data_IF_163777157024
#
_entry.id   IF_163777157024
#
_cell.length_a   1.000
_cell.length_b   1.000
_cell.length_c   1.000
_cell.angle_alpha   90.00
_cell.angle_beta   90.00
_cell.angle_gamma   90.00
#
_symmetry.space_group_name_H-M   'P 1'
#
loop_
_entity.id
_entity.type
_entity.pdbx_description
1 polymer ?
#
# COMPACT_ATOMS: atom_id res chain seq x y z
N UNK A 1 4.02 21.31 6.84
CA UNK A 1 4.19 21.00 5.65
C UNK A 1 3.45 20.70 4.77
N UNK A 2 3.64 21.78 3.25
CA UNK A 2 3.12 22.10 2.20
C UNK A 2 3.63 20.93 1.08
N UNK A 3 2.83 20.27 0.61
CA UNK A 3 3.19 19.40 -0.26
C UNK A 3 4.38 20.09 -1.03
N UNK A 4 5.03 19.12 -1.83
CA UNK A 4 6.08 20.04 -2.71
C UNK A 4 5.24 20.64 -3.95
N UNK A 5 5.43 21.82 -4.66
CA UNK A 5 5.01 22.25 -6.09
C UNK A 5 5.46 20.87 -6.76
N UNK A 6 4.49 20.80 -7.58
CA UNK A 6 4.28 20.19 -8.48
C UNK A 6 4.60 20.05 -9.49
N UNK A 7 6.14 19.40 -10.17
CA UNK A 7 7.20 19.75 -11.01
C UNK A 7 7.08 18.45 -11.95
N UNK A 8 6.42 18.17 -13.26
CA UNK A 8 6.15 17.53 -13.96
C UNK A 8 7.37 16.76 -14.65
N UNK A 9 8.62 17.55 -14.66
CA UNK A 9 9.86 17.19 -14.94
C UNK A 9 10.96 16.35 -14.22
N UNK A 10 10.47 16.36 -12.77
CA UNK A 10 10.85 15.73 -11.31
C UNK A 10 10.01 14.77 -10.98
N UNK A 11 9.36 14.37 -10.95
CA UNK A 11 8.15 13.54 -10.94
C UNK A 11 8.05 12.29 -11.38
N UNK A 12 8.67 10.98 -11.26
CA UNK A 12 8.63 9.91 -11.85
C UNK A 12 6.71 9.74 -11.94
N UNK A 13 6.47 9.23 -10.32
CA UNK A 13 4.78 9.06 -10.14
C UNK A 13 4.37 10.44 -9.28
N UNK A 14 3.54 11.40 -9.79
CA UNK A 14 2.36 11.90 -8.40
C UNK A 14 1.08 11.43 -8.76
N UNK A 15 0.64 11.46 -7.50
CA UNK A 15 -0.66 11.01 -7.16
C UNK A 15 -1.40 12.16 -6.05
N UNK A 16 -2.22 13.06 -6.90
CA UNK A 16 -2.60 14.07 -6.19
C UNK A 16 -3.82 13.75 -5.84
N UNK A 17 -4.41 12.21 -6.08
CA UNK A 17 -5.71 12.06 -5.16
C UNK A 17 -4.90 11.05 -3.93
N UNK A 18 -4.03 10.93 -3.54
CA UNK A 18 -3.83 10.06 -2.29
C UNK A 18 -4.83 9.88 -1.12
N UNK A 19 -5.17 10.87 -0.72
CA UNK A 19 -6.29 10.98 -0.04
C UNK A 19 -7.36 9.79 -0.15
N UNK A 20 -7.65 10.16 -1.34
CA UNK A 20 -8.69 10.09 -2.13
C UNK A 20 -8.97 8.30 -2.06
N UNK A 21 -7.29 7.73 -2.47
CA UNK A 21 -7.13 6.53 -2.60
C UNK A 21 -7.37 6.25 -1.36
N UNK A 22 -6.72 6.58 -0.35
CA UNK A 22 -6.50 6.42 1.13
C UNK A 22 -8.42 6.00 1.61
N UNK A 23 -9.28 7.05 1.53
CA UNK A 23 -9.97 7.22 2.06
C UNK A 23 -10.94 5.55 1.56
N UNK A 24 -10.90 6.09 0.15
CA UNK A 24 -11.33 4.34 -0.69
C UNK A 24 -11.22 3.06 -0.06
N UNK A 25 -9.51 2.66 0.45
CA UNK A 25 -9.46 1.27 1.62
C UNK A 25 -9.63 2.02 1.97
N UNK A 26 -10.64 2.92 3.29
CA UNK A 26 -10.25 3.38 4.90
C UNK A 26 -11.97 2.63 4.59
N UNK A 27 -12.98 3.05 3.41
CA UNK A 27 -14.65 2.98 2.65
C UNK A 27 -14.79 1.50 2.96
N UNK A 28 -13.92 0.53 2.07
CA UNK A 28 -13.39 -0.53 1.48
C UNK A 28 -13.82 -1.51 3.03
N UNK A 29 -12.14 -1.73 3.41
CA UNK A 29 -11.95 -2.46 4.36
C UNK A 29 -12.05 -2.37 6.09
N UNK A 30 -13.02 -1.29 6.22
CA UNK A 30 -13.45 -0.64 7.76
C UNK A 30 -14.87 -1.90 7.90
N UNK A 31 -15.47 -1.16 6.83
CA UNK A 31 -16.98 -2.02 6.68
C UNK A 31 -16.93 -3.71 6.51
N UNK A 32 -15.63 -3.89 5.68
CA UNK A 32 -15.98 -5.17 5.24
C UNK A 32 -15.16 -5.83 6.48
N UNK A 33 -13.86 -5.89 7.23
CA UNK A 33 -13.04 -5.87 8.29
C UNK A 33 -14.53 -6.07 10.07
N UNK A 34 -15.10 -5.37 9.82
CA UNK A 34 -16.19 -5.37 10.63
C UNK A 34 -17.58 -5.84 10.57
N UNK A 35 -18.18 -6.57 9.23
CA UNK A 35 -18.86 -7.46 8.89
C UNK A 35 -18.61 -8.98 9.30
N UNK A 36 -16.72 -9.26 8.89
CA UNK A 36 -15.75 -10.66 9.21
C UNK A 36 -16.16 -10.92 10.47
N UNK A 37 -15.94 -10.08 10.92
CA UNK A 37 -15.35 -9.88 12.88
C UNK A 37 -17.19 -10.23 13.38
N UNK A 38 -17.99 -9.61 12.72
CA UNK A 38 -19.66 -9.56 13.50
C UNK A 38 -19.66 -11.76 13.07
N UNK A 39 -19.65 -11.93 11.57
CA UNK A 39 -19.67 -13.28 11.57
C UNK A 39 -18.80 -13.97 12.02
N UNK A 40 -17.64 -14.16 12.09
CA UNK A 40 -16.94 -14.41 13.23
C UNK A 40 -17.16 -14.69 14.69
N UNK A 41 -17.51 -13.84 14.95
CA UNK A 41 -18.49 -13.57 16.66
C UNK A 41 -19.74 -15.03 16.43
N UNK A 42 -20.33 -14.41 15.49
CA UNK A 42 -21.54 -15.68 15.41
C UNK A 42 -21.45 -17.25 15.12
N UNK A 43 -19.77 -17.32 14.46
CA UNK A 43 -19.37 -18.79 14.18
C UNK A 43 -19.11 -19.02 15.38
N UNK A 44 -18.08 -18.62 16.23
CA UNK A 44 -17.50 -18.97 17.55
C UNK A 44 -18.56 -19.18 18.58
N UNK A 45 -19.91 -18.21 18.33
CA UNK A 45 -20.84 -19.23 19.66
C UNK A 45 -21.78 -20.08 19.16
N UNK A 46 -21.32 -20.82 17.70
CA UNK A 46 -22.57 -22.14 17.36
C UNK A 46 -21.96 -23.12 17.68
N UNK A 47 -20.18 -23.34 18.11
CA UNK A 47 -19.61 -24.20 18.08
C UNK A 47 -20.43 -25.59 19.21
N UNK A 48 -19.60 -26.60 18.71
CA UNK A 48 -18.96 -27.19 17.48
C UNK A 48 -19.45 -27.28 16.03
N UNK A 49 -20.32 -27.03 15.64
CA UNK A 49 -20.61 -27.36 14.39
C UNK A 49 -19.77 -26.47 13.35
N UNK A 50 -19.29 -25.31 13.49
CA UNK A 50 -18.69 -23.93 12.54
C UNK A 50 -17.09 -24.14 12.65
N UNK A 51 -16.44 -25.15 12.77
CA UNK A 51 -15.20 -25.05 13.33
C UNK A 51 -14.41 -24.32 12.23
N UNK A 52 -14.75 -25.27 11.07
CA UNK A 52 -14.18 -24.82 9.82
C UNK A 52 -14.75 -23.41 9.17
N UNK A 53 -15.67 -22.90 9.36
CA UNK A 53 -15.89 -21.43 9.35
C UNK A 53 -15.51 -20.61 10.04
N UNK A 54 -15.35 -21.31 11.67
CA UNK A 54 -14.16 -19.38 12.29
C UNK A 54 -12.34 -19.87 12.21
N UNK A 55 -12.04 -21.18 11.60
CA UNK A 55 -10.92 -21.00 11.03
C UNK A 55 -10.95 -20.11 9.63
N UNK A 56 -11.77 -20.31 8.82
CA UNK A 56 -11.77 -19.57 7.31
C UNK A 56 -11.86 -17.96 7.91
N UNK A 57 -13.56 -17.82 8.55
CA UNK A 57 -13.60 -16.47 8.65
C UNK A 57 -12.66 -15.66 9.76
N UNK A 58 -11.59 -16.44 10.55
CA UNK A 58 -10.63 -15.60 11.54
C UNK A 58 -9.69 -15.49 10.73
N UNK A 59 -9.11 -16.12 9.84
CA UNK A 59 -7.91 -16.09 8.69
C UNK A 59 -8.21 -14.13 7.82
N UNK A 60 -9.36 -14.73 7.30
CA UNK A 60 -10.10 -13.40 6.39
C UNK A 60 -10.40 -12.09 7.66
N UNK A 61 -11.28 -12.11 8.57
CA UNK A 61 -11.06 -11.09 9.43
C UNK A 61 -9.63 -10.51 10.00
N UNK A 62 -8.72 -11.13 10.09
CA UNK A 62 -7.22 -11.04 10.77
C UNK A 62 -6.64 -9.98 9.14
N UNK A 63 -6.37 -10.54 8.11
CA UNK A 63 -6.52 -10.01 7.11
C UNK A 63 -6.97 -9.00 6.76
N UNK A 64 -8.55 -8.80 6.60
CA UNK A 64 -8.84 -7.55 6.94
C UNK A 64 -8.94 -6.32 7.59
N UNK A 65 -9.45 -6.94 9.18
CA UNK A 65 -8.97 -5.75 10.32
C UNK A 65 -7.38 -5.40 10.53
N UNK A 66 -6.37 -5.95 10.02
CA UNK A 66 -5.13 -5.27 9.87
C UNK A 66 -4.99 -4.40 8.59
N UNK A 67 -5.74 -4.71 7.49
CA UNK A 67 -5.69 -3.31 5.84
C UNK A 67 -6.26 -2.52 6.81
N UNK A 68 -7.43 -2.87 7.59
CA UNK A 68 -8.41 -1.20 8.25
C UNK A 68 -7.66 -0.62 8.92
N UNK A 69 -6.93 -1.01 9.97
CA UNK A 69 -6.09 -0.47 11.03
C UNK A 69 -5.28 0.16 10.21
N UNK A 70 -4.08 -0.02 9.67
CA UNK A 70 -3.17 0.74 8.46
C UNK A 70 -3.81 1.39 7.88
N UNK A 71 -4.74 1.57 7.02
CA UNK A 71 -5.53 2.51 6.54
C UNK A 71 -5.98 3.60 7.18
N UNK A 72 -6.20 3.25 8.74
CA UNK A 72 -7.08 4.46 9.41
C UNK A 72 -5.85 5.11 10.09
N UNK A 73 -5.05 4.46 10.54
CA UNK A 73 -3.02 5.47 11.41
C UNK A 73 -2.96 5.96 10.35
N UNK A 74 -2.85 5.51 8.86
CA UNK A 74 -2.74 6.75 7.88
C UNK A 74 -3.30 7.74 7.64
N UNK A 75 -4.66 7.95 8.02
CA UNK A 75 -5.64 9.24 8.04
C UNK A 75 -4.96 10.11 8.78
N UNK A 76 -4.41 9.79 9.75
CA UNK A 76 -3.98 10.82 11.00
C UNK A 76 -2.44 10.63 10.55
N UNK A 77 -1.52 9.90 10.47
CA UNK A 77 -0.55 9.79 9.82
C UNK A 77 0.28 10.97 9.63
N UNK A 78 1.41 11.31 9.49
CA UNK A 78 2.08 12.32 8.16
C UNK A 78 2.85 10.96 7.24
N UNK A 79 2.49 11.62 6.12
CA UNK A 79 3.39 11.25 4.85
C UNK A 79 5.27 11.09 5.34
N UNK A 80 5.90 10.54 5.22
CA UNK A 80 7.53 9.69 5.81
C UNK A 80 7.79 9.67 3.81
N UNK A 81 8.99 10.12 3.74
CA UNK A 81 10.01 10.11 3.16
C UNK A 81 10.86 9.18 3.19
N UNK A 82 11.43 8.22 2.49
CA UNK A 82 12.04 7.30 2.29
C UNK A 82 13.10 7.28 1.13
N UNK A 83 14.41 7.50 1.01
CA UNK A 83 15.29 7.34 -0.19
C UNK A 83 16.20 6.21 0.05
N UNK A 84 16.21 5.16 -0.67
CA UNK A 84 16.85 4.20 -0.80
C UNK A 84 17.07 3.57 -2.64
N UNK A 85 18.08 2.86 -2.59
CA UNK A 85 18.22 1.81 -3.84
C UNK A 85 17.16 0.91 -3.92
N UNK A 86 16.77 0.72 -5.17
CA UNK A 86 15.56 -0.23 -5.38
C UNK A 86 16.32 -1.71 -5.31
N UNK A 87 16.13 -2.45 -4.31
CA UNK A 87 16.16 -3.73 -4.47
C UNK A 87 15.56 -4.96 -5.18
N UNK A 88 14.40 -4.74 -5.56
CA UNK A 88 13.73 -5.56 -6.67
C UNK A 88 12.49 -5.21 -6.84
N UNK A 89 12.31 -5.20 -8.27
CA UNK A 89 11.01 -4.82 -8.83
C UNK A 89 10.10 -6.72 -9.69
N UNK A 90 9.06 -6.26 -9.51
CA UNK A 90 8.42 -8.29 -9.97
C UNK A 90 6.94 -6.98 -10.29
N UNK A 91 6.17 -7.98 -11.54
CA UNK A 91 4.98 -7.42 -11.97
C UNK A 91 3.73 -8.93 -11.76
N UNK A 92 2.94 -8.99 -11.08
CA UNK A 92 2.14 -9.52 -10.87
C UNK A 92 0.62 -9.33 -11.37
N UNK A 93 0.64 -10.60 -12.46
CA UNK A 93 -1.00 -10.31 -12.62
C UNK A 93 -2.21 -10.35 -12.09
N UNK A 94 -3.04 -9.31 -11.83
CA UNK A 94 -4.65 -9.49 -10.99
C UNK A 94 -5.18 -10.64 -11.60
N UNK A 95 -5.88 -10.94 -10.79
CA UNK A 95 -6.82 -12.41 -10.79
C UNK A 95 -8.12 -11.54 -11.78
N UNK A 96 -8.54 -12.49 -12.72
CA UNK A 96 -10.02 -13.00 -13.43
C UNK A 96 -10.21 -10.85 -13.88
N UNK A 97 -9.53 -10.66 -15.04
CA UNK A 97 -9.90 -9.42 -15.41
C UNK A 97 -9.14 -8.03 -15.09
N UNK A 98 -8.46 -7.68 -14.00
CA UNK A 98 -7.88 -6.34 -13.26
C UNK A 98 -6.55 -6.30 -13.76
N UNK A 99 -6.20 -6.64 -14.67
CA UNK A 99 -4.98 -5.96 -15.23
C UNK A 99 -3.79 -6.68 -14.56
N UNK A 100 -2.57 -5.54 -14.75
CA UNK A 100 -0.92 -6.09 -14.15
C UNK A 100 -0.81 -4.95 -13.07
N UNK A 101 -0.05 -5.77 -11.59
CA UNK A 101 0.18 -4.91 -11.06
C UNK A 101 1.71 -4.87 -10.98
N UNK A 102 2.09 -3.63 -10.48
CA UNK A 102 3.65 -3.56 -10.39
C UNK A 102 4.42 -3.36 -8.72
N UNK A 103 5.40 -4.11 -8.32
CA UNK A 103 5.71 -3.95 -7.07
C UNK A 103 7.35 -3.39 -7.01
N UNK A 104 7.75 -2.66 -5.82
CA UNK A 104 9.29 -2.15 -6.00
C UNK A 104 9.29 -2.67 -4.71
N UNK A 105 10.68 -2.87 -4.64
CA UNK A 105 10.78 -3.33 -2.90
C UNK A 105 12.18 -1.93 -3.20
N UNK A 106 11.97 -0.91 -1.71
CA UNK A 106 13.01 0.11 -1.64
C UNK A 106 13.30 0.46 -0.20
N UNK A 107 14.17 0.01 0.72
CA UNK A 107 14.44 0.51 1.66
C UNK A 107 14.12 -0.62 2.62
N UNK A 108 14.22 -1.41 2.26
CA UNK A 108 12.80 -2.41 3.16
C UNK A 108 11.72 -2.96 2.82
N UNK A 109 11.07 -2.09 2.55
CA UNK A 109 9.69 -1.67 2.16
C UNK A 109 8.92 -2.03 0.95
N UNK A 110 7.81 -2.59 0.80
CA UNK A 110 7.19 -2.90 -0.91
C UNK A 110 6.09 -1.74 -0.99
N UNK A 111 6.34 -1.29 -2.32
CA UNK A 111 5.66 -0.02 -2.94
C UNK A 111 4.82 -0.45 -3.78
N UNK A 112 3.38 -0.56 -3.96
CA UNK A 112 2.78 -0.53 -5.26
C UNK A 112 3.38 0.45 -6.48
N UNK A 113 3.70 0.82 -7.77
CA UNK A 113 4.03 1.55 -7.93
C UNK A 113 2.89 1.08 -9.87
N UNK A 114 3.10 2.79 -10.28
CA UNK A 114 2.35 2.63 -11.79
C UNK A 114 3.30 2.01 -13.03
N UNK A 115 2.53 1.93 -13.80
CA UNK A 115 3.45 0.60 -15.19
C UNK A 115 4.19 1.84 -15.86
N UNK A 116 3.87 2.79 -15.63
CA UNK A 116 4.82 3.83 -16.56
C UNK A 116 6.51 3.80 -15.59
N UNK A 117 6.14 4.34 -14.15
CA UNK A 117 7.35 3.89 -13.14
C UNK A 117 8.14 2.64 -13.15
N UNK A 118 6.88 1.40 -13.34
CA UNK A 118 7.55 -0.03 -13.36
C UNK A 118 8.44 -0.07 -14.75
N UNK A 119 8.42 0.83 -15.81
CA UNK A 119 8.70 0.59 -17.29
C UNK A 119 10.43 1.67 -17.22
N UNK A 120 10.23 2.49 -16.56
CA UNK A 120 11.22 3.62 -16.14
C UNK A 120 12.61 3.56 -15.04
N UNK A 121 12.12 3.00 -14.08
CA UNK A 121 12.92 2.33 -13.11
C UNK A 121 13.34 0.86 -13.51
N UNK A 122 14.67 1.12 -12.94
CA UNK A 122 15.51 -0.80 -12.92
C UNK A 122 16.10 -0.93 -11.12
N UNK A 123 16.24 -2.16 -11.09
CA UNK A 123 16.63 -2.36 -9.56
C UNK A 123 18.36 -1.84 -9.79
N UNK A 124 18.50 -1.29 -8.59
CA UNK A 124 19.71 -0.50 -8.22
C UNK A 124 19.70 1.32 -8.80
N UNK A 125 18.47 1.71 -8.95
CA UNK A 125 17.90 3.26 -9.23
C UNK A 125 18.07 3.39 -7.50
N UNK A 126 18.41 4.96 -7.45
CA UNK A 126 18.03 4.98 -6.38
C UNK A 126 17.04 6.16 -6.40
N UNK A 127 15.86 6.30 -5.41
CA UNK A 127 14.65 6.55 -5.17
C UNK A 127 14.19 7.64 -4.02
N UNK A 128 13.99 8.45 -4.58
CA UNK A 128 13.22 9.01 -3.14
C UNK A 128 11.65 8.86 -3.64
N UNK A 129 11.07 8.93 -2.28
CA UNK A 129 9.38 7.76 -2.51
C UNK A 129 8.83 9.11 -1.08
N UNK A 130 8.44 9.77 -1.22
CA UNK A 130 7.03 10.47 -0.16
C UNK A 130 5.83 9.61 -0.28
N UNK A 131 5.69 8.63 1.36
CA UNK A 131 4.32 7.58 0.89
C UNK A 131 3.74 7.34 2.52
N UNK A 132 2.53 7.34 2.10
CA UNK A 132 1.75 7.19 3.85
C UNK A 132 2.48 6.28 4.66
N UNK A 133 2.54 5.96 5.81
CA UNK A 133 3.92 4.99 6.34
C UNK A 133 3.18 3.56 6.67
N UNK A 134 1.92 3.28 6.67
CA UNK A 134 1.74 2.11 7.15
C UNK A 134 1.00 1.10 5.80
N UNK A 135 0.37 1.79 5.11
CA UNK A 135 -0.21 1.35 3.65
C UNK A 135 0.57 1.71 2.38
N UNK A 136 1.82 2.55 2.84
CA UNK A 136 2.94 2.53 1.45
C UNK A 136 2.05 3.02 0.93
N UNK A 137 1.10 3.75 0.63
CA UNK A 137 0.81 4.08 -0.87
C UNK A 137 1.95 5.35 -1.45
N UNK A 138 2.03 5.74 -2.38
CA UNK A 138 2.92 6.19 -2.97
C UNK A 138 2.31 7.94 -2.93
N UNK A 139 2.72 9.13 -2.59
CA UNK A 139 2.16 10.41 -2.87
C UNK A 139 2.84 10.65 -4.01
N UNK A 140 4.58 10.90 -4.30
CA UNK A 140 5.41 11.10 -5.05
C UNK A 140 6.74 9.82 -4.61
N UNK A 141 6.92 9.92 -6.67
CA UNK A 141 8.28 9.57 -6.79
C UNK A 141 8.88 9.99 -7.10
N UNK A 142 10.56 9.95 -7.63
CA UNK A 142 11.15 10.78 -7.95
C UNK A 142 12.73 9.50 -7.84
N UNK A 143 13.41 9.62 -9.14
CA UNK A 143 14.63 9.29 -9.30
C UNK A 143 15.74 10.40 -9.09
N UNK A 144 16.76 9.67 -7.74
CA UNK A 144 17.57 10.71 -6.99
C UNK A 144 19.09 10.34 -7.88
N UNK A 145 20.24 11.39 -7.71
CA UNK A 145 21.26 10.85 -8.54
C UNK A 145 21.98 10.61 -6.47
N UNK A 146 22.94 9.45 -6.60
CA UNK A 146 23.56 9.24 -5.47
C UNK A 146 24.56 10.33 -4.72
N UNK A 147 25.27 11.35 -5.37
CA UNK A 147 25.29 12.52 -5.24
C UNK A 147 24.30 13.48 -4.15
N UNK A 148 22.78 13.34 -4.61
CA UNK A 148 22.60 14.02 -3.82
C UNK A 148 21.17 13.16 -2.56
N UNK A 149 21.37 11.82 -2.81
CA UNK A 149 21.21 10.98 -1.83
C UNK A 149 21.65 11.13 -0.25
N UNK A 150 23.39 11.57 -0.45
CA UNK A 150 24.18 11.80 0.58
C UNK A 150 24.60 10.29 1.09
N UNK A 151 24.48 9.31 0.03
CA UNK A 151 25.13 8.19 0.15
C UNK A 151 26.43 7.62 -0.29
#
# INVERSE_FOLDING_TARGET
MSLPAYDPHRYIEYQPGHRTALYRKLLVFVPTGLLFTGLLALAILNLPGTIVGVVILGICAVALDVEAVQATRDVLARPQETTAPIDKMWSKSRFLWMGRVNYMVAGGRLFEVGPLTAIELRAGDIVRILHWPHTNVILTLERTSEAEAGL
#
